data_IF_885048576528
#
_entry.id   IF_885048576528
#
_cell.length_a   1.000
_cell.length_b   1.000
_cell.length_c   1.000
_cell.angle_alpha   90.00
_cell.angle_beta   90.00
_cell.angle_gamma   90.00
#
_symmetry.space_group_name_H-M   'P 1'
#
loop_
_entity.id
_entity.type
_entity.pdbx_description
1 polymer ?
#
# COMPACT_ATOMS: atom_id res chain seq x y z
N UNK A 1 71.38 33.69 -34.75
CA UNK A 1 72.86 32.75 -33.87
C UNK A 1 71.83 33.18 -32.94
N UNK A 2 71.16 31.70 -32.28
CA UNK A 2 70.81 30.98 -30.88
C UNK A 2 71.82 31.54 -29.85
N UNK A 3 71.64 31.52 -28.76
CA UNK A 3 71.60 30.74 -27.60
C UNK A 3 70.69 30.77 -26.54
N UNK A 4 70.07 29.94 -26.03
CA UNK A 4 69.67 29.36 -24.73
C UNK A 4 68.81 30.74 -23.48
N UNK A 5 67.95 30.10 -23.07
CA UNK A 5 67.69 28.89 -21.70
C UNK A 5 66.87 30.53 -20.85
N UNK A 6 65.81 29.42 -19.93
CA UNK A 6 65.99 27.94 -19.17
C UNK A 6 63.94 27.90 -18.99
N UNK A 7 63.82 26.68 -18.15
CA UNK A 7 62.77 26.42 -17.90
C UNK A 7 61.98 26.84 -16.47
N UNK A 8 60.47 26.12 -16.27
CA UNK A 8 59.97 25.54 -14.93
C UNK A 8 58.73 26.86 -15.16
N UNK A 9 57.67 26.09 -15.61
CA UNK A 9 56.67 25.87 -14.32
C UNK A 9 55.33 25.48 -14.78
N UNK A 10 54.78 23.99 -14.29
CA UNK A 10 53.58 23.27 -14.56
C UNK A 10 52.39 24.34 -13.73
N UNK A 11 51.29 23.98 -14.72
CA UNK A 11 49.89 24.19 -14.31
C UNK A 11 49.22 23.28 -15.18
N UNK A 12 48.75 22.23 -14.93
CA UNK A 12 47.59 21.17 -15.46
C UNK A 12 46.35 21.52 -14.64
N UNK A 13 45.25 22.32 -15.74
CA UNK A 13 44.04 21.94 -14.80
C UNK A 13 42.76 21.23 -15.22
N UNK A 14 42.86 20.07 -14.35
CA UNK A 14 41.69 19.40 -13.97
C UNK A 14 40.71 19.16 -15.05
N UNK A 15 40.94 18.25 -15.13
CA UNK A 15 39.44 17.23 -14.75
C UNK A 15 38.05 17.16 -14.67
N UNK A 16 37.68 17.40 -15.70
CA UNK A 16 36.38 16.88 -16.23
C UNK A 16 36.00 15.57 -15.27
N UNK A 17 35.87 15.26 -14.42
CA UNK A 17 34.65 14.39 -13.40
C UNK A 17 33.13 14.70 -13.87
N UNK A 18 32.74 13.55 -14.73
CA UNK A 18 31.31 13.52 -14.72
C UNK A 18 30.66 13.40 -13.20
N UNK A 19 29.91 14.24 -12.97
CA UNK A 19 28.78 14.06 -12.16
C UNK A 19 27.48 13.43 -12.26
N UNK A 20 27.62 12.13 -12.16
CA UNK A 20 26.64 11.41 -12.14
C UNK A 20 25.27 12.25 -11.26
N UNK A 21 24.91 12.77 -11.69
CA UNK A 21 24.03 13.21 -11.02
C UNK A 21 22.68 11.94 -10.33
N UNK A 22 22.93 11.78 -9.33
CA UNK A 22 22.09 10.39 -8.62
C UNK A 22 20.34 11.18 -8.57
N UNK A 23 19.91 10.71 -9.29
CA UNK A 23 18.43 10.94 -8.99
C UNK A 23 18.02 9.77 -7.76
N UNK A 24 17.93 10.79 -7.00
CA UNK A 24 17.38 9.99 -5.71
C UNK A 24 15.69 9.49 -6.04
N UNK A 25 15.49 8.83 -6.48
CA UNK A 25 13.80 7.72 -6.80
C UNK A 25 13.67 8.24 -5.26
N UNK A 26 12.68 8.97 -5.10
CA UNK A 26 12.17 8.84 -3.85
C UNK A 26 10.62 7.76 -3.80
N UNK A 27 10.60 7.09 -3.37
CA UNK A 27 9.61 5.65 -3.61
C UNK A 27 8.42 6.84 -2.65
N UNK A 28 6.81 6.61 -3.30
CA UNK A 28 6.05 7.20 -2.84
C UNK A 28 4.90 6.04 -2.83
N UNK A 29 4.54 5.99 -1.45
CA UNK A 29 3.40 5.32 -0.87
C UNK A 29 2.39 6.10 -1.67
N UNK A 30 1.24 5.73 -2.62
CA UNK A 30 -0.05 6.00 -2.88
C UNK A 30 -1.10 5.42 -2.11
N UNK A 31 -1.29 5.24 -0.93
CA UNK A 31 -2.59 4.74 0.03
C UNK A 31 -3.10 6.09 0.02
N UNK A 32 -4.70 6.21 0.22
CA UNK A 32 -5.75 6.67 0.89
C UNK A 32 -6.15 6.19 1.56
N UNK A 33 -6.26 7.09 2.82
CA UNK A 33 -7.20 7.39 4.42
C UNK A 33 -8.25 8.10 4.24
N UNK A 34 -9.28 7.94 4.42
CA UNK A 34 -10.11 9.43 4.33
C UNK A 34 -11.22 8.90 4.72
N UNK A 35 -12.57 9.44 5.06
CA UNK A 35 -13.81 9.25 5.20
C UNK A 35 -14.74 8.41 4.57
N UNK A 36 -15.88 7.53 4.66
CA UNK A 36 -16.77 7.47 3.83
C UNK A 36 -17.23 8.59 3.02
N UNK A 37 -18.01 9.76 3.88
CA UNK A 37 -18.05 10.88 3.70
C UNK A 37 -17.54 11.36 2.25
N UNK A 38 -16.24 11.34 2.52
CA UNK A 38 -15.35 12.33 1.56
C UNK A 38 -15.07 11.38 -0.20
N UNK A 39 -15.63 10.15 0.34
CA UNK A 39 -15.23 9.21 -0.58
C UNK A 39 -15.58 9.51 -2.39
N UNK A 40 -16.18 10.89 -2.62
CA UNK A 40 -16.52 11.15 -3.88
C UNK A 40 -15.33 11.29 -4.45
N UNK A 41 -14.48 12.13 -3.81
CA UNK A 41 -13.35 12.71 -4.25
C UNK A 41 -12.09 11.63 -5.07
N UNK A 42 -12.86 10.65 -4.74
CA UNK A 42 -11.79 9.53 -5.14
C UNK A 42 -12.70 8.74 -6.18
N UNK A 43 -14.00 8.74 -6.30
CA UNK A 43 -14.62 8.34 -7.84
C UNK A 43 -14.03 7.74 -9.22
N UNK A 44 -12.75 9.15 -9.48
CA UNK A 44 -12.23 9.05 -10.56
C UNK A 44 -11.34 7.68 -10.83
N UNK A 45 -10.61 7.59 -9.62
CA UNK A 45 -9.43 6.70 -9.70
C UNK A 45 -9.82 5.19 -10.62
N UNK A 46 -10.73 4.93 -9.98
CA UNK A 46 -11.65 3.82 -10.65
C UNK A 46 -13.09 3.79 -10.76
N UNK A 47 -13.19 3.28 -12.20
CA UNK A 47 -14.91 3.25 -12.38
C UNK A 47 -15.65 2.34 -11.52
N UNK A 48 -15.19 1.21 -10.32
CA UNK A 48 -15.39 0.65 -9.65
C UNK A 48 -16.01 1.32 -8.10
N UNK A 49 -15.13 2.00 -8.11
CA UNK A 49 -15.41 2.78 -6.45
C UNK A 49 -16.72 3.96 -6.28
N UNK A 50 -17.14 4.63 -6.80
CA UNK A 50 -18.57 4.61 -6.64
C UNK A 50 -19.45 3.73 -6.49
N UNK A 51 -19.29 2.66 -7.32
CA UNK A 51 -20.42 1.60 -6.93
C UNK A 51 -19.56 1.04 -5.35
N UNK A 52 -18.51 0.47 -5.42
CA UNK A 52 -18.65 0.51 -3.72
C UNK A 52 -18.82 1.41 -3.05
N UNK A 53 -18.87 2.42 -2.99
CA UNK A 53 -19.21 3.19 -1.75
C UNK A 53 -20.65 3.31 -1.78
N UNK A 54 -21.34 3.32 -2.67
CA UNK A 54 -22.54 3.40 -3.14
C UNK A 54 -23.24 2.22 -1.87
N UNK A 55 -22.58 1.04 -2.50
CA UNK A 55 -22.98 -0.05 -1.97
C UNK A 55 -22.99 -0.09 -0.39
N UNK A 56 -21.70 0.33 -0.11
CA UNK A 56 -21.25 0.41 1.56
C UNK A 56 -22.57 1.50 2.48
N UNK A 57 -22.70 2.44 1.87
CA UNK A 57 -23.46 3.69 2.20
C UNK A 57 -25.38 3.10 2.51
N UNK A 58 -25.74 1.72 1.49
CA UNK A 58 -27.33 1.10 1.57
C UNK A 58 -27.16 0.06 1.85
N UNK A 59 -26.06 -0.88 2.54
CA UNK A 59 -26.17 -1.92 3.70
C UNK A 59 -25.39 -1.96 5.01
N UNK A 60 -26.49 -2.68 6.01
CA UNK A 60 -25.72 -2.37 7.25
C UNK A 60 -25.30 -4.07 7.25
N UNK A 61 -23.77 -3.33 7.03
CA UNK A 61 -22.36 -4.62 6.94
C UNK A 61 -22.26 -5.44 7.85
N UNK A 62 -22.45 -3.95 9.12
CA UNK A 62 -22.18 -4.79 10.21
C UNK A 62 -23.28 -6.01 10.96
N UNK A 63 -24.26 -6.58 10.00
CA UNK A 63 -25.49 -7.56 10.22
C UNK A 63 -25.42 -8.47 9.15
N UNK A 64 -24.73 -8.86 8.41
CA UNK A 64 -24.26 -9.10 7.26
C UNK A 64 -23.72 -10.61 7.79
N UNK A 65 -23.90 -11.93 6.78
CA UNK A 65 -23.17 -12.85 7.68
C UNK A 65 -21.56 -12.83 7.37
N UNK A 66 -20.58 -12.71 7.87
CA UNK A 66 -19.56 -13.27 7.10
C UNK A 66 -19.04 -14.39 6.15
N UNK A 67 -17.93 -13.30 5.09
CA UNK A 67 -17.94 -14.45 4.00
C UNK A 67 -17.72 -13.01 2.78
N UNK A 68 -17.92 -14.14 1.81
CA UNK A 68 -17.40 -13.49 -0.08
C UNK A 68 -19.17 -12.94 -0.20
N UNK A 69 -19.02 -11.62 -0.44
CA UNK A 69 -20.28 -10.62 -1.23
C UNK A 69 -19.86 -10.74 -2.67
N UNK A 70 -20.05 -11.10 -3.85
CA UNK A 70 -19.59 -10.56 -5.49
C UNK A 70 -20.83 -9.78 -5.76
N UNK A 71 -20.31 -8.90 -5.86
CA UNK A 71 -20.65 -7.50 -6.79
C UNK A 71 -20.75 -7.27 -8.18
N UNK A 72 -19.46 -8.04 -8.52
CA UNK A 72 -19.56 -8.04 -10.59
C UNK A 72 -18.35 -9.18 -10.06
N UNK A 73 -18.85 -10.39 -10.26
CA UNK A 73 -18.19 -11.63 -10.12
C UNK A 73 -16.39 -11.41 -9.17
N UNK A 74 -15.67 -11.80 -10.49
CA UNK A 74 -14.01 -12.04 -9.90
C UNK A 74 -13.31 -10.82 -10.15
N UNK A 75 -14.14 -9.91 -10.35
CA UNK A 75 -13.62 -8.13 -10.97
C UNK A 75 -14.06 -7.49 -9.61
N UNK A 76 -15.00 -7.23 -8.93
CA UNK A 76 -15.56 -6.19 -7.94
C UNK A 76 -16.08 -7.57 -6.73
N UNK A 77 -15.48 -7.63 -5.51
CA UNK A 77 -16.65 -8.18 -4.75
C UNK A 77 -15.93 -7.76 -3.19
N UNK A 78 -16.55 -7.90 -2.13
CA UNK A 78 -15.98 -7.61 -0.65
C UNK A 78 -16.08 -8.79 0.29
N UNK A 79 -15.08 -8.82 1.33
CA UNK A 79 -15.29 -9.77 2.15
C UNK A 79 -15.46 -9.47 3.68
N UNK A 80 -16.51 -9.74 4.19
CA UNK A 80 -16.70 -9.52 5.46
C UNK A 80 -15.96 -10.49 6.37
N UNK A 81 -15.68 -9.72 7.28
CA UNK A 81 -14.55 -10.87 8.34
C UNK A 81 -14.83 -10.41 9.84
N UNK A 82 -15.06 -11.22 10.25
CA UNK A 82 -14.90 -10.72 12.14
C UNK A 82 -13.46 -12.21 12.22
N UNK A 83 -12.30 -10.91 13.47
CA UNK A 83 -10.84 -11.26 12.91
C UNK A 83 -10.69 -11.14 14.78
N UNK A 84 -9.78 -11.99 14.73
CA UNK A 84 -9.00 -11.30 15.87
C UNK A 84 -8.10 -10.76 15.97
N UNK A 85 -7.31 -9.70 15.97
CA UNK A 85 -6.53 -8.15 16.49
C UNK A 85 -5.37 -8.97 16.56
N UNK A 86 -4.43 -9.00 16.14
CA UNK A 86 -2.93 -9.31 15.79
C UNK A 86 -2.16 -8.04 16.59
N UNK A 87 -0.83 -8.71 16.98
CA UNK A 87 0.43 -7.78 17.36
C UNK A 87 1.35 -7.03 16.05
N UNK A 88 1.31 -6.02 16.18
CA UNK A 88 3.10 -5.79 14.76
C UNK A 88 3.69 -6.81 14.58
N UNK A 89 4.04 -7.78 15.47
CA UNK A 89 5.36 -8.32 15.42
C UNK A 89 4.62 -9.65 14.91
N UNK A 90 3.46 -10.09 14.78
CA UNK A 90 2.55 -11.49 14.52
C UNK A 90 2.13 -11.31 13.02
N UNK A 91 1.70 -10.09 12.56
CA UNK A 91 1.28 -9.58 11.53
C UNK A 91 2.21 -9.35 10.47
N UNK A 92 2.05 -10.02 9.17
CA UNK A 92 3.23 -9.48 8.33
C UNK A 92 2.37 -8.74 7.07
N UNK A 93 3.28 -7.72 6.11
CA UNK A 93 3.01 -7.29 5.20
C UNK A 93 2.64 -8.14 4.03
N UNK A 94 1.46 -7.92 3.53
CA UNK A 94 0.37 -8.44 2.41
C UNK A 94 0.90 -7.75 0.58
N UNK A 95 1.45 -8.33 0.10
CA UNK A 95 0.77 -7.63 -1.52
C UNK A 95 0.06 -8.48 -2.71
N UNK A 96 -0.93 -7.53 -3.23
CA UNK A 96 -1.64 -8.05 -4.41
C UNK A 96 -0.93 -7.79 -5.41
N UNK A 97 -1.37 -8.23 -7.19
CA UNK A 97 -0.83 -7.64 -7.86
C UNK A 97 -2.02 -7.45 -8.72
N UNK A 98 -3.27 -8.25 -8.96
CA UNK A 98 -4.36 -7.93 -9.53
C UNK A 98 -5.15 -7.30 -9.06
N UNK A 99 -5.20 -7.03 -7.38
CA UNK A 99 -6.49 -5.94 -6.85
C UNK A 99 -6.24 -4.75 -6.29
N UNK A 100 -6.58 -3.66 -6.31
CA UNK A 100 -6.71 -2.75 -5.03
C UNK A 100 -7.50 -3.42 -4.11
N UNK A 101 -6.90 -3.09 -2.91
CA UNK A 101 -7.54 -3.16 -1.65
C UNK A 101 -8.16 -2.12 -1.12
N UNK A 102 -9.56 -1.93 -0.60
CA UNK A 102 -10.02 -0.89 0.32
C UNK A 102 -10.99 -1.44 1.71
N UNK A 103 -10.30 -1.41 2.72
CA UNK A 103 -10.50 -1.84 3.97
C UNK A 103 -11.50 -0.68 4.73
N UNK A 104 -12.56 -1.52 5.42
CA UNK A 104 -13.43 -0.85 6.18
C UNK A 104 -13.50 -1.26 7.64
N UNK A 105 -12.76 -1.10 8.77
CA UNK A 105 -13.30 -1.18 9.95
C UNK A 105 -14.53 -1.04 10.55
N UNK A 106 -15.57 -1.87 10.90
CA UNK A 106 -17.11 -1.87 11.34
C UNK A 106 -17.37 -1.78 12.50
N UNK A 107 -16.95 -2.53 13.39
CA UNK A 107 -16.39 -2.70 15.11
C UNK A 107 -16.05 -2.08 15.85
N UNK A 108 -15.01 -1.20 15.54
CA UNK A 108 -13.74 -1.03 16.25
C UNK A 108 -12.60 -0.60 15.43
N UNK A 109 -11.38 0.26 16.07
CA UNK A 109 -10.66 0.54 15.67
C UNK A 109 -9.38 -0.41 15.05
N UNK A 110 -8.75 -0.23 13.68
CA UNK A 110 -7.83 -1.02 13.48
C UNK A 110 -6.38 -0.55 13.37
N UNK A 111 -5.34 -1.10 13.45
CA UNK A 111 -4.02 -0.25 12.98
C UNK A 111 -3.72 -0.69 11.80
N UNK A 112 -3.17 -0.32 10.74
CA UNK A 112 -2.58 -0.94 9.62
C UNK A 112 -1.28 -0.71 8.98
N UNK A 113 -0.15 -1.51 9.25
CA UNK A 113 0.79 -1.25 8.53
C UNK A 113 1.30 -1.25 7.33
N UNK A 114 2.42 -0.02 6.95
CA UNK A 114 2.74 0.20 5.18
C UNK A 114 3.58 0.46 5.17
N UNK A 115 4.06 -0.35 3.90
CA UNK A 115 5.78 -0.10 3.31
C UNK A 115 5.16 0.11 1.62
N UNK A 116 6.67 0.89 0.87
CA UNK A 116 6.60 0.60 -0.35
C UNK A 116 7.26 -0.84 -0.47
N UNK A 117 6.53 -1.57 -1.78
CA UNK A 117 7.17 -2.71 -1.93
C UNK A 117 8.11 -2.70 -2.77
N UNK A 118 9.07 -1.79 -3.07
CA UNK A 118 10.28 -1.38 -3.73
C UNK A 118 11.34 -1.17 -2.65
N UNK A 119 11.01 -1.23 -0.92
CA UNK A 119 11.80 -0.80 -0.31
C UNK A 119 11.64 -2.34 0.49
N UNK A 120 11.11 -3.66 0.03
CA UNK A 120 11.03 -4.50 0.73
C UNK A 120 12.05 -5.70 -0.02
N UNK A 121 12.49 -6.30 0.98
CA UNK A 121 13.27 -7.56 0.41
C UNK A 121 13.05 -8.88 -0.42
N UNK A 122 13.43 -10.06 -0.34
CA UNK A 122 12.59 -10.91 -1.07
C UNK A 122 11.39 -11.51 -0.01
N UNK A 123 9.87 -12.08 -0.67
CA UNK A 123 9.31 -12.45 0.44
C UNK A 123 9.45 -13.61 0.86
N UNK A 124 8.42 -13.85 1.87
CA UNK A 124 8.37 -14.92 2.27
C UNK A 124 8.55 -16.87 1.96
N UNK A 125 7.86 -16.59 0.42
CA UNK A 125 6.93 -17.72 -0.11
C UNK A 125 7.05 -16.96 -1.70
N UNK A 126 7.13 -17.85 -2.54
CA UNK A 126 6.84 -17.05 -4.13
C UNK A 126 5.09 -16.79 -4.11
N UNK A 127 4.97 -15.75 -4.68
CA UNK A 127 3.87 -15.27 -5.01
C UNK A 127 2.73 -16.47 -5.50
N UNK A 128 1.97 -16.32 -4.42
CA UNK A 128 0.34 -17.09 -4.95
C UNK A 128 -0.83 -16.64 -6.00
N UNK A 129 -0.69 -16.94 -6.91
CA UNK A 129 -1.30 -16.26 -7.93
C UNK A 129 -2.68 -16.80 -8.50
N UNK A 130 -2.89 -17.95 -7.70
CA UNK A 130 -4.45 -18.35 -7.79
C UNK A 130 -5.37 -17.21 -6.37
N UNK A 131 -4.49 -17.40 -5.23
CA UNK A 131 -5.14 -15.99 -4.42
C UNK A 131 -4.56 -14.52 -4.33
N UNK A 132 -3.91 -14.44 -5.21
CA UNK A 132 -3.33 -13.22 -5.56
C UNK A 132 -2.73 -12.26 -4.24
N UNK A 133 -1.20 -13.00 -3.85
CA UNK A 133 -0.80 -12.41 -2.29
C UNK A 133 0.62 -13.31 -2.68
N UNK A 134 1.52 -12.53 -2.15
CA UNK A 134 2.66 -12.90 -1.39
C UNK A 134 2.95 -11.95 0.28
N UNK A 135 3.51 -12.56 0.72
CA UNK A 135 3.91 -12.12 2.52
C UNK A 135 5.70 -11.82 2.91
N UNK A 136 5.33 -10.59 3.82
CA UNK A 136 6.88 -10.12 4.31
C UNK A 136 6.85 -10.34 5.27
N UNK A 137 7.71 -10.63 6.04
CA UNK A 137 8.01 -10.53 7.81
C UNK A 137 8.60 -9.57 7.73
N UNK A 138 8.89 -8.49 6.84
CA UNK A 138 9.36 -7.38 7.74
C UNK A 138 8.51 -6.28 8.27
N UNK A 139 8.68 -5.78 9.29
CA UNK A 139 8.08 -4.60 9.98
C UNK A 139 8.12 -3.56 8.75
N UNK A 140 6.74 -3.57 9.15
CA UNK A 140 6.00 -1.79 7.89
C UNK A 140 6.56 -0.59 8.65
N UNK A 141 7.20 0.23 7.48
CA UNK A 141 7.42 1.92 8.03
C UNK A 141 6.59 2.61 8.19
N UNK A 142 5.56 3.01 8.40
CA UNK A 142 4.38 3.51 8.69
C UNK A 142 3.34 2.44 8.95
N UNK A 143 2.77 3.06 10.69
CA UNK A 143 1.53 2.61 10.87
C UNK A 143 0.87 3.99 11.03
N UNK A 144 -0.56 3.34 11.08
CA UNK A 144 -1.59 4.55 11.14
C UNK A 144 -3.30 3.88 11.56
N UNK A 145 -4.10 4.40 12.33
CA UNK A 145 -5.15 4.21 12.75
C UNK A 145 -6.68 4.21 11.76
N UNK A 146 -7.09 3.07 11.43
CA UNK A 146 -8.45 3.58 10.45
C UNK A 146 -9.70 3.27 11.66
N UNK A 147 -10.54 4.01 11.58
CA UNK A 147 -11.84 3.91 12.33
C UNK A 147 -12.88 4.13 12.11
N UNK A 148 -14.04 3.47 12.67
CA UNK A 148 -15.06 3.17 12.00
C UNK A 148 -16.16 4.32 10.86
N UNK A 149 -16.54 4.35 9.56
CA UNK A 149 -16.90 5.55 9.06
C UNK A 149 -15.36 5.68 8.35
N UNK A 150 -14.20 5.47 8.68
CA UNK A 150 -12.95 5.81 7.62
C UNK A 150 -12.79 4.50 6.87
N UNK A 151 -11.72 4.68 5.61
CA UNK A 151 -11.27 3.84 5.09
C UNK A 151 -9.87 4.07 4.68
N UNK A 152 -9.19 3.17 4.01
CA UNK A 152 -7.99 3.01 3.95
C UNK A 152 -7.82 2.24 2.17
N UNK A 153 -7.65 2.72 1.08
CA UNK A 153 -7.42 2.40 0.31
C UNK A 153 -5.47 2.03 -0.31
N UNK A 154 -5.04 0.77 -0.52
CA UNK A 154 -4.02 0.45 -1.11
C UNK A 154 -3.65 0.00 -2.34
N UNK A 155 -2.81 0.13 -2.85
CA UNK A 155 -2.39 -0.50 -4.08
C UNK A 155 -1.67 -1.79 -4.32
N UNK A 156 -1.48 -2.49 -5.04
CA UNK A 156 -0.13 -3.49 -5.51
C UNK A 156 1.00 -2.87 -5.13
N UNK A 157 1.56 -2.20 -5.18
CA UNK A 157 2.54 -1.19 -4.31
C UNK A 157 2.98 -1.04 -3.53
N UNK A 158 1.71 -0.69 -2.12
CA UNK A 158 1.54 -0.33 -0.98
C UNK A 158 1.46 -1.74 -0.38
N UNK A 159 2.36 -2.06 0.31
CA UNK A 159 2.71 -3.61 1.29
C UNK A 159 2.18 -2.75 2.07
N UNK A 160 0.90 -3.89 3.01
CA UNK A 160 -0.10 -3.43 3.66
C UNK A 160 -0.07 -4.74 4.99
N UNK A 161 -0.27 -4.23 5.99
CA UNK A 161 -0.09 -5.27 7.18
C UNK A 161 -1.71 -4.76 8.10
N UNK A 162 -3.08 -5.12 7.65
CA UNK A 162 -4.25 -4.73 8.39
C UNK A 162 -4.12 -5.35 9.45
N UNK A 163 -5.38 -5.54 10.66
CA UNK A 163 -5.82 -6.51 11.44
C UNK A 163 -4.65 -6.64 12.89
N UNK A 164 -4.15 -5.06 12.96
CA UNK A 164 -3.19 -4.72 14.08
C UNK A 164 -3.78 -4.08 15.37
N UNK A 165 -3.97 -4.97 16.49
CA UNK A 165 -4.56 -4.30 17.54
C UNK A 165 -4.46 -4.94 18.79
N UNK A 166 -6.28 -5.12 19.77
CA UNK A 166 -6.61 -6.03 20.66
C UNK A 166 -7.90 -6.33 20.67
N UNK A 167 -8.36 -7.57 20.60
CA UNK A 167 -9.61 -7.68 20.80
C UNK A 167 -9.87 -8.56 19.48
N UNK A 168 -11.69 -8.38 18.96
CA UNK A 168 -12.46 -8.59 17.95
C UNK A 168 -12.28 -7.27 17.45
N UNK A 169 -12.82 -7.84 15.62
CA UNK A 169 -12.62 -7.08 15.23
C UNK A 169 -13.47 -7.78 13.76
N UNK A 170 -14.79 -6.70 13.34
CA UNK A 170 -15.72 -7.09 12.46
C UNK A 170 -15.16 -5.77 11.59
N UNK A 171 -14.77 -6.62 10.27
CA UNK A 171 -14.41 -5.23 8.93
C UNK A 171 -15.10 -6.39 7.65
N UNK A 172 -15.05 -4.99 6.75
CA UNK A 172 -14.91 -5.61 5.18
C UNK A 172 -13.71 -5.15 4.54
N UNK A 173 -13.24 -5.86 3.47
CA UNK A 173 -12.36 -5.67 2.42
C UNK A 173 -12.92 -6.13 1.65
N UNK A 174 -12.63 -4.67 0.32
CA UNK A 174 -13.21 -4.23 -0.84
C UNK A 174 -12.07 -4.94 -2.00
N UNK A 175 -12.20 -5.76 -2.54
CA UNK A 175 -11.19 -6.38 -3.33
C UNK A 175 -11.49 -5.48 -5.18
N UNK A 176 -11.06 -4.90 -5.49
CA UNK A 176 -11.21 -3.78 -7.17
C UNK A 176 -10.04 -4.48 -7.91
N UNK A 177 -10.42 -5.03 -8.98
CA UNK A 177 -9.35 -5.57 -9.97
C UNK A 177 -9.14 -4.14 -10.81
N UNK A 178 -7.67 -4.10 -10.63
CA UNK A 178 -6.73 -3.32 -11.85
C UNK A 178 -7.09 -3.14 -13.18
#
# INVERSE_FOLDING_TARGET
>A
MLPHGEDKSSISPNGAGGGIFGITIFSFIIMILSTVSDAERYYALHPLLKKLFDYVRSHDLSKVEAGRIELQGSDFFINVSDVTLKTREEQKLEVHRAYMDVHFPLSGVEEIGISPLSTLGQSDAPFNEEDDFALYSAPAETYFQVQPGEFCLVYPEDAHAPIIGQGQLRKLIAKVRL
#
